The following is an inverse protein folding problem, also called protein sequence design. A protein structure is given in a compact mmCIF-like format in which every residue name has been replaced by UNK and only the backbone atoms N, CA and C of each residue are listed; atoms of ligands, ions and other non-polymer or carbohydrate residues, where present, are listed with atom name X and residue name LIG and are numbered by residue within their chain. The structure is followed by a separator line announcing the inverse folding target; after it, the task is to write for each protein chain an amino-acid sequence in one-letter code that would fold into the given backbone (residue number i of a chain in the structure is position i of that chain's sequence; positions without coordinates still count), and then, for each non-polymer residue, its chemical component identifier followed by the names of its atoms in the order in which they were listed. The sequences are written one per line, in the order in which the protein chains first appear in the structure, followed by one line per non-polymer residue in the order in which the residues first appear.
data_IF_805744762244
#
_entry.id   IF_805744762244
#
_cell.length_a   1.000
_cell.length_b   1.000
_cell.length_c   1.000
_cell.angle_alpha   90.00
_cell.angle_beta   90.00
_cell.angle_gamma   90.00
#
_symmetry.space_group_name_H-M   'P 1'
#
loop_
_entity.id
_entity.type
_entity.pdbx_description
1 polymer ?
#
# COMPACT_ATOMS: atom_id res chain seq x y z
N UNK A 1 13.16 1.22 12.99
CA UNK A 1 12.36 1.82 12.08
C UNK A 1 10.99 0.90 12.34
N UNK A 2 10.00 1.16 12.00
CA UNK A 2 8.67 0.47 12.07
C UNK A 2 8.52 -0.27 11.54
N UNK A 3 7.63 -1.77 11.68
CA UNK A 3 7.04 -2.73 11.00
C UNK A 3 6.00 -3.11 11.18
N UNK A 4 5.59 -2.89 9.96
CA UNK A 4 3.91 -3.56 9.46
C UNK A 4 3.34 -4.34 8.95
N UNK A 5 2.25 -4.82 8.87
CA UNK A 5 1.70 -6.04 8.28
C UNK A 5 1.09 -5.99 7.36
N UNK A 6 0.94 -6.14 6.44
CA UNK A 6 0.12 -5.90 4.68
C UNK A 6 -1.03 -7.49 4.69
N UNK A 7 -2.25 -6.34 5.04
CA UNK A 7 -3.20 -7.15 4.83
C UNK A 7 -4.42 -7.57 3.52
N UNK A 8 -3.27 -8.67 2.70
CA UNK A 8 -3.56 -9.15 1.28
C UNK A 8 -5.10 -9.21 1.25
N UNK A 9 -5.70 -8.49 0.62
CA UNK A 9 -7.18 -8.98 0.76
C UNK A 9 -7.62 -9.83 -0.29
N UNK A 10 -6.39 -10.36 -1.16
CA UNK A 10 -6.05 -11.50 -2.38
C UNK A 10 -5.99 -12.97 -2.22
N UNK A 11 -5.43 -12.76 -0.72
CA UNK A 11 -4.68 -14.03 -0.24
C UNK A 11 -6.14 -14.71 0.51
N UNK A 12 -6.44 -13.85 1.56
CA UNK A 12 -7.67 -14.34 2.47
C UNK A 12 -8.68 -13.72 2.52
N UNK A 13 -9.91 -14.09 3.47
CA UNK A 13 -11.34 -13.81 3.49
C UNK A 13 -11.11 -12.68 4.42
N UNK A 14 -11.92 -11.79 4.07
CA UNK A 14 -12.20 -10.26 5.23
C UNK A 14 -12.30 -10.92 6.86
N UNK A 15 -12.60 -11.80 7.41
CA UNK A 15 -12.48 -12.09 8.70
C UNK A 15 -11.24 -12.65 9.06
N UNK A 16 -10.50 -13.41 8.25
CA UNK A 16 -9.41 -14.10 8.60
C UNK A 16 -8.60 -13.08 8.72
N UNK A 17 -8.85 -11.70 7.70
CA UNK A 17 -7.65 -10.85 7.79
C UNK A 17 -7.79 -10.26 9.03
N UNK A 18 -9.04 -10.02 9.68
CA UNK A 18 -9.46 -9.28 11.15
C UNK A 18 -8.79 -10.19 12.34
N UNK A 19 -8.74 -11.22 12.01
CA UNK A 19 -8.27 -11.60 12.70
C UNK A 19 -6.40 -11.95 12.86
N UNK A 20 -5.95 -11.51 11.64
CA UNK A 20 -4.40 -11.41 11.63
C UNK A 20 -3.99 -9.90 12.12
N UNK A 21 -4.93 -8.96 12.07
CA UNK A 21 -4.93 -7.85 12.43
C UNK A 21 -4.66 -7.71 14.18
N UNK A 22 -5.40 -8.52 14.89
CA UNK A 22 -5.18 -8.60 15.76
C UNK A 22 -4.00 -9.21 16.40
N UNK A 23 -3.39 -10.79 15.90
CA UNK A 23 -2.81 -10.92 16.37
C UNK A 23 -1.24 -10.41 15.84
N UNK A 24 -1.51 -9.44 15.01
CA UNK A 24 -0.49 -8.63 14.39
C UNK A 24 0.03 -7.24 15.62
N UNK A 25 -1.13 -6.93 16.32
CA UNK A 25 -0.84 -5.90 17.07
C UNK A 25 -0.46 -6.87 18.85
N UNK A 26 -1.13 -8.08 18.94
CA UNK A 26 -0.79 -9.37 20.24
C UNK A 26 0.68 -9.43 19.35
N UNK A 27 1.50 -9.22 18.45
CA UNK A 27 2.93 -9.51 18.52
C UNK A 27 3.58 -8.60 18.39
N UNK A 28 2.97 -7.75 18.60
CA UNK A 28 3.95 -5.85 18.65
C UNK A 28 4.30 -5.47 17.26
N UNK A 29 3.21 -5.26 16.05
CA UNK A 29 3.76 -4.25 14.65
C UNK A 29 3.10 -3.43 15.12
N UNK A 30 3.54 -2.25 14.52
CA UNK A 30 2.95 -1.04 14.60
C UNK A 30 2.25 -0.54 13.36
N UNK A 31 2.14 -0.75 12.42
CA UNK A 31 1.13 -0.72 11.29
C UNK A 31 0.40 -2.00 11.05
N UNK A 32 -0.92 -2.06 10.50
CA UNK A 32 -1.27 -3.02 9.02
C UNK A 32 -1.53 -2.13 8.10
N UNK A 33 -1.10 -2.47 6.63
CA UNK A 33 -1.63 -2.00 5.46
C UNK A 33 -2.25 -2.55 4.91
N UNK A 34 -3.51 -2.33 4.11
CA UNK A 34 -4.59 -2.92 3.42
C UNK A 34 -4.37 -2.77 2.03
N UNK A 35 -4.70 -4.21 1.16
CA UNK A 35 -4.66 -3.85 -0.10
C UNK A 35 -6.17 -3.48 -1.00
N UNK A 36 -6.13 -2.60 -1.90
CA UNK A 36 -7.70 -2.02 -2.05
C UNK A 36 -8.11 -2.51 -3.39
N UNK A 37 -8.73 -3.15 -4.28
CA UNK A 37 -8.67 -3.93 -5.41
C UNK A 37 -10.10 -4.24 -5.32
N UNK A 38 -10.22 -4.40 -6.64
CA UNK A 38 -11.77 -4.96 -7.25
C UNK A 38 -11.55 -6.46 -7.57
N UNK A 39 -10.20 -6.81 -8.27
CA UNK A 39 -10.28 -7.80 -8.65
C UNK A 39 -8.87 -8.33 -8.31
N UNK A 40 -8.84 -9.72 -7.60
CA UNK A 40 -7.27 -9.80 -7.29
C UNK A 40 -6.41 -10.38 -8.59
N UNK A 41 -4.70 -10.29 -8.41
CA UNK A 41 -3.84 -10.84 -9.54
C UNK A 41 -3.98 -11.47 -9.58
N UNK A 42 -4.91 -12.88 -8.81
CA UNK A 42 -4.74 -14.16 -8.96
C UNK A 42 -6.09 -14.86 -9.00
N UNK A 43 -6.80 -15.73 -9.63
CA UNK A 43 -7.94 -15.76 -9.68
C UNK A 43 -8.78 -17.53 -8.86
N UNK A 44 -8.04 -18.65 -9.03
CA UNK A 44 -7.91 -19.68 -8.59
C UNK A 44 -7.53 -19.48 -6.87
N UNK A 45 -8.75 -19.95 -5.75
CA UNK A 45 -8.93 -19.82 -4.70
C UNK A 45 -8.83 -18.23 -3.86
N UNK A 46 -8.92 -17.42 -4.61
CA UNK A 46 -8.54 -16.11 -3.95
C UNK A 46 -9.54 -15.45 -3.63
N UNK A 47 -9.49 -14.00 -2.98
CA UNK A 47 -10.74 -13.62 -2.20
C UNK A 47 -10.21 -12.32 -2.96
N UNK A 48 -11.17 -11.24 -2.53
CA UNK A 48 -11.26 -9.57 -2.78
C UNK A 48 -12.44 -8.73 -1.97
N UNK A 49 -11.62 -8.69 -0.15
CA UNK A 49 -12.57 -8.05 0.63
C UNK A 49 -12.62 -6.16 -0.21
N UNK A 50 -13.18 -5.55 -0.09
CA UNK A 50 -13.30 -3.90 0.00
C UNK A 50 -12.67 -3.11 1.06
N UNK A 51 -11.70 -2.51 0.96
CA UNK A 51 -10.45 -2.30 1.97
C UNK A 51 -11.25 -1.44 3.45
N UNK A 52 -12.88 -0.51 2.75
CA UNK A 52 -12.32 0.97 3.55
C UNK A 52 -13.66 0.36 4.18
N UNK A 53 -14.58 -0.71 4.34
CA UNK A 53 -15.15 -1.42 5.53
C UNK A 53 -14.50 -2.55 6.45
N UNK A 54 -13.64 -2.86 5.63
CA UNK A 54 -12.84 -3.61 6.58
C UNK A 54 -11.97 -2.79 7.49
N UNK A 55 -11.20 -1.83 7.18
CA UNK A 55 -10.43 -1.06 7.97
C UNK A 55 -11.05 -0.45 8.98
N UNK A 56 -12.91 -0.11 9.31
CA UNK A 56 -13.37 0.12 10.16
C UNK A 56 -13.79 -0.67 11.59
N UNK A 57 -13.78 -2.06 10.25
CA UNK A 57 -13.80 -2.78 11.62
C UNK A 57 -12.75 -3.66 11.90
N UNK A 58 -11.31 -3.14 11.50
CA UNK A 58 -9.72 -3.42 11.81
C UNK A 58 -9.56 -2.67 12.89
N UNK A 59 -9.66 -1.14 12.98
CA UNK A 59 -9.59 -0.31 13.62
C UNK A 59 -10.25 -0.34 15.21
N UNK A 60 -11.72 -1.01 14.87
CA UNK A 60 -12.31 -1.02 16.00
C UNK A 60 -12.41 -2.32 16.93
N UNK A 61 -11.39 -3.26 16.33
CA UNK A 61 -11.29 -4.55 17.10
C UNK A 61 -9.86 -4.22 17.35
N UNK A 62 -9.16 -2.99 17.29
CA UNK A 62 -7.73 -3.61 17.55
C UNK A 62 -7.50 -1.40 18.30
N UNK A 63 -6.46 -1.97 19.30
CA UNK A 63 -6.31 -0.37 20.42
C UNK A 63 -5.13 0.51 19.86
N UNK A 64 -4.12 -0.10 19.29
CA UNK A 64 -3.30 0.38 19.03
C UNK A 64 -2.46 0.95 17.76
N UNK A 65 -2.38 -0.19 17.02
CA UNK A 65 -2.28 0.01 15.29
C UNK A 65 -2.73 0.85 14.86
N UNK A 66 -1.81 1.13 13.72
CA UNK A 66 -2.17 2.26 13.06
C UNK A 66 -2.47 1.81 11.44
N UNK A 67 -3.31 2.01 10.55
CA UNK A 67 -3.85 1.63 9.91
C UNK A 67 -4.34 2.12 8.62
N UNK A 68 -3.88 1.89 7.28
CA UNK A 68 -4.62 2.46 6.11
C UNK A 68 -4.36 1.49 4.94
N UNK A 69 -4.89 2.11 4.25
CA UNK A 69 -4.40 1.35 1.90
C UNK A 69 -3.46 1.25 1.65
N UNK A 70 -2.16 0.66 0.90
CA UNK A 70 -1.27 0.52 0.50
C UNK A 70 -1.90 -0.24 -0.89
N UNK A 71 -2.24 0.29 -1.78
CA UNK A 71 -2.44 2.24 -2.24
C UNK A 71 -4.12 1.84 -2.35
N UNK A 72 -5.20 3.11 -2.29
CA UNK A 72 -5.96 3.93 -2.55
C UNK A 72 -5.98 4.47 -3.62
N UNK A 73 -6.30 3.73 -5.07
CA UNK A 73 -6.09 4.51 -6.51
C UNK A 73 -7.41 5.73 -6.91
N UNK A 74 -7.28 7.06 -6.41
CA UNK A 74 -8.29 8.02 -7.51
C UNK A 74 -8.61 7.97 -8.69
N UNK A 75 -8.50 7.12 -9.27
CA UNK A 75 -8.67 6.84 -11.14
C UNK A 75 -9.97 7.24 -11.29
N UNK A 76 -10.80 6.68 -11.39
CA UNK A 76 -12.28 6.24 -12.00
C UNK A 76 -13.67 6.44 -10.32
N UNK A 77 -13.24 5.31 -9.96
CA UNK A 77 -14.01 4.29 -9.04
C UNK A 77 -14.44 5.15 -7.41
N UNK A 78 -12.97 5.97 -7.48
CA UNK A 78 -13.16 6.79 -5.83
C UNK A 78 -13.26 8.21 -6.61
N UNK A 79 -13.81 8.97 -6.10
CA UNK A 79 -13.79 10.57 -6.50
C UNK A 79 -13.11 10.99 -5.03
N UNK A 80 -11.83 12.06 -5.16
CA UNK A 80 -11.24 12.80 -4.30
C UNK A 80 -12.01 13.07 -3.07
N UNK A 81 -12.78 13.59 -3.29
CA UNK A 81 -13.82 14.54 -1.83
C UNK A 81 -14.40 12.97 -1.46
N UNK A 82 -14.94 12.21 -1.92
CA UNK A 82 -15.39 10.91 -1.12
C UNK A 82 -14.27 9.83 0.37
N UNK A 83 -13.03 10.31 -0.77
CA UNK A 83 -12.19 9.45 0.24
C UNK A 83 -11.64 10.70 0.99
N UNK A 84 -11.85 11.47 0.97
CA UNK A 84 -11.33 12.63 2.04
C UNK A 84 -12.31 12.81 3.34
N UNK A 85 -13.63 12.47 2.89
CA UNK A 85 -14.70 12.17 3.69
C UNK A 85 -14.51 11.09 5.05
N UNK A 86 -14.30 9.65 3.53
CA UNK A 86 -14.37 8.37 4.33
C UNK A 86 -13.16 8.48 5.67
N UNK A 87 -12.04 8.40 5.32
CA UNK A 87 -10.69 8.61 5.77
C UNK A 87 -10.15 9.95 6.92
N UNK A 88 -11.52 10.74 6.72
CA UNK A 88 -11.60 11.97 7.67
C UNK A 88 -12.84 11.80 8.91
N UNK A 89 -13.63 10.65 7.91
CA UNK A 89 -14.22 10.01 9.71
C UNK A 89 -13.74 9.10 10.01
N UNK A 90 -13.13 8.15 9.61
CA UNK A 90 -11.67 6.89 10.12
C UNK A 90 -11.16 7.82 11.09
N UNK A 91 -10.45 9.22 10.86
CA UNK A 91 -9.68 9.44 11.82
C UNK A 91 -10.24 10.49 12.98
N UNK A 92 -11.41 10.79 12.56
CA UNK A 92 -12.20 11.48 13.75
C UNK A 92 -12.63 10.37 14.86
N UNK A 93 -13.07 8.81 14.56
CA UNK A 93 -13.08 8.17 14.90
C UNK A 93 -11.94 7.25 15.75
N UNK A 94 -11.00 7.22 15.72
CA UNK A 94 -9.39 6.33 15.44
C UNK A 94 -8.19 7.90 15.74
N UNK A 95 -8.33 8.96 16.29
CA UNK A 95 -7.31 9.31 16.32
C UNK A 95 -5.74 8.79 16.32
N UNK A 96 -5.04 9.59 14.76
CA UNK A 96 -3.65 9.22 15.09
C UNK A 96 -3.35 7.44 14.44
N UNK A 97 -4.30 6.96 14.47
CA UNK A 97 -4.24 5.69 14.07
C UNK A 97 -4.75 5.46 12.52
N UNK A 98 -4.98 6.26 11.73
CA UNK A 98 -5.65 6.20 10.13
C UNK A 98 -4.47 6.99 9.18
N UNK A 99 -4.59 6.51 8.23
CA UNK A 99 -3.76 6.73 6.88
C UNK A 99 -4.14 6.65 5.64
N UNK A 100 -3.82 7.45 4.93
CA UNK A 100 -4.92 7.22 3.28
C UNK A 100 -3.25 7.43 2.38
N UNK A 101 -2.95 6.25 1.67
CA UNK A 101 -1.98 6.10 0.72
C UNK A 101 -2.98 5.68 -0.65
N UNK A 102 -2.43 6.93 -1.63
CA UNK A 102 -2.80 7.08 -2.78
C UNK A 102 -1.72 6.77 -4.05
N UNK A 103 -2.35 6.09 -5.12
CA UNK A 103 -1.56 5.71 -5.97
C UNK A 103 -1.86 5.66 -7.48
N UNK A 104 -1.18 5.49 -8.73
CA UNK A 104 -2.02 5.25 -9.76
C UNK A 104 -2.76 4.30 -10.23
N UNK A 105 -2.90 3.03 -9.88
CA UNK A 105 -3.54 2.14 -9.83
C UNK A 105 -3.64 0.96 -10.88
N UNK A 106 -4.36 0.13 -11.12
CA UNK A 106 -4.01 -0.59 -12.50
C UNK A 106 -5.43 -0.92 -12.83
N UNK A 107 -5.38 -1.28 -14.08
CA UNK A 107 -6.86 -1.82 -14.87
C UNK A 107 -7.48 -2.67 -14.64
N UNK A 108 -7.27 -3.32 -13.82
CA UNK A 108 -8.07 -4.31 -12.70
C UNK A 108 -9.65 -4.23 -11.87
N UNK A 109 -8.75 -3.02 -11.23
CA UNK A 109 -9.59 -1.82 -10.58
C UNK A 109 -11.13 -1.13 -11.13
N UNK A 110 -10.77 -0.49 -12.38
CA UNK A 110 -11.24 0.31 -13.34
C UNK A 110 -12.16 -0.37 -14.46
N UNK A 111 -11.74 -1.32 -14.57
CA UNK A 111 -12.51 -1.60 -15.86
C UNK A 111 -13.26 -2.84 -15.76
N UNK A 112 -13.32 -3.57 -14.79
CA UNK A 112 -14.42 -4.47 -14.25
C UNK A 112 -15.79 -3.56 -13.89
N UNK A 113 -15.77 -2.71 -13.57
CA UNK A 113 -16.72 -1.47 -13.01
C UNK A 113 -17.02 -0.74 -14.40
N UNK A 114 -17.11 -1.18 -15.66
CA UNK A 114 -17.33 -0.23 -16.80
C UNK A 114 -16.26 1.06 -16.77
N UNK A 115 -15.50 1.35 -16.19
CA UNK A 115 -14.77 2.34 -16.58
C UNK A 115 -13.46 2.13 -17.58
N UNK A 116 -13.02 3.35 -18.51
CA UNK A 116 -11.53 3.39 -19.23
C UNK A 116 -10.72 3.46 -18.07
N UNK A 117 -9.46 2.76 -18.67
CA UNK A 117 -8.31 2.28 -18.05
C UNK A 117 -7.45 3.50 -18.71
N UNK A 118 -6.83 4.82 -18.10
CA UNK A 118 -6.65 5.83 -18.96
C UNK A 118 -4.76 5.76 -18.94
N UNK A 119 -4.26 6.42 -19.75
CA UNK A 119 -2.58 6.15 -19.87
C UNK A 119 -2.09 6.83 -18.31
N UNK A 120 -0.61 6.51 -18.61
CA UNK A 120 -0.32 6.90 -17.04
C UNK A 120 -0.40 8.37 -16.79
N UNK A 121 0.45 9.07 -17.99
CA UNK A 121 -0.13 10.91 -17.89
C UNK A 121 -1.88 11.29 -16.91
N UNK A 122 -2.28 10.50 -17.98
CA UNK A 122 -3.51 10.93 -17.11
C UNK A 122 -3.78 10.59 -15.29
N UNK A 123 -3.58 9.16 -15.27
CA UNK A 123 -3.67 9.33 -14.21
C UNK A 123 -2.39 9.37 -13.19
N UNK A 124 -1.48 9.71 -13.93
CA UNK A 124 -0.55 11.05 -12.70
C UNK A 124 -1.24 11.98 -12.31
N UNK A 125 -2.06 12.46 -13.29
CA UNK A 125 -2.83 14.00 -13.04
C UNK A 125 -4.11 13.59 -12.35
N UNK A 126 -4.58 12.75 -12.55
CA UNK A 126 -5.70 12.65 -11.52
C UNK A 126 -5.21 12.55 -10.34
N UNK A 127 -4.31 11.51 -9.54
CA UNK A 127 -3.52 11.78 -8.46
C UNK A 127 -3.02 12.77 -8.09
N UNK A 128 -2.31 14.28 -8.50
CA UNK A 128 -1.98 14.98 -8.05
C UNK A 128 -3.58 16.01 -7.89
N UNK A 129 -4.79 15.84 -8.20
CA UNK A 129 -5.59 16.11 -8.25
C UNK A 129 -6.53 16.35 -7.15
N UNK A 130 -6.37 14.86 -7.20
CA UNK A 130 -6.52 14.01 -6.07
C UNK A 130 -6.31 14.66 -4.54
N UNK A 131 -5.02 14.82 -4.53
CA UNK A 131 -3.92 14.96 -3.46
C UNK A 131 -4.12 16.26 -3.18
N UNK A 132 -4.05 17.30 -3.98
CA UNK A 132 -4.66 18.90 -3.54
C UNK A 132 -5.92 18.82 -3.20
N UNK A 133 -7.02 18.19 -3.54
CA UNK A 133 -8.55 18.31 -3.07
C UNK A 133 -8.56 17.25 -1.64
N UNK A 134 -8.16 16.53 -1.81
CA UNK A 134 -8.01 15.93 0.11
C UNK A 134 -7.29 16.53 0.76
N UNK A 135 -5.58 17.04 0.34
CA UNK A 135 -5.03 18.09 1.49
C UNK A 135 -6.21 19.08 1.71
N UNK A 136 -6.98 20.23 0.58
CA UNK A 136 -7.27 21.33 1.01
C UNK A 136 -8.94 21.27 1.70
N UNK A 137 -9.62 20.12 1.35
CA UNK A 137 -10.64 19.80 2.79
C UNK A 137 -9.89 19.03 3.63
N UNK A 138 -9.43 18.25 4.36
CA UNK A 138 -8.95 17.90 5.34
C UNK A 138 -8.09 19.61 6.36
N UNK A 139 -7.93 20.82 5.38
CA UNK A 139 -7.41 21.81 6.19
C UNK A 139 -8.72 22.67 6.43
N UNK A 140 -9.64 22.07 6.31
CA UNK A 140 -11.09 22.76 6.72
C UNK A 140 -11.45 23.60 5.50
N UNK A 141 -10.80 23.61 4.46
CA UNK A 141 -11.31 24.80 3.30
C UNK A 141 -12.70 24.15 2.68
N UNK A 142 -13.23 25.35 2.06
CA UNK A 142 -14.36 25.07 1.19
C UNK A 142 -14.12 24.98 0.00
N UNK A 143 -13.70 23.93 -0.72
CA UNK A 143 -13.09 23.45 -2.24
C UNK A 143 -14.04 23.70 -3.44
N UNK A 144 -13.67 24.57 -4.28
CA UNK A 144 -14.55 24.88 -5.20
C UNK A 144 -13.19 24.28 -6.67
N UNK A 145 -13.03 23.29 -6.99
CA UNK A 145 -12.06 22.95 -7.75
C UNK A 145 -12.50 22.55 -9.37
N UNK A 146 -11.97 23.30 -10.16
CA UNK A 146 -12.36 22.75 -11.99
C UNK A 146 -10.75 22.70 -12.64
N UNK A 147 -10.95 20.87 -12.37
CA UNK A 147 -9.92 20.21 -12.88
C UNK A 147 -10.46 19.35 -14.04
N UNK A 148 -9.51 19.71 -14.93
CA UNK A 148 -10.11 19.12 -15.94
C UNK A 148 -10.37 17.56 -15.83
N UNK A 149 -10.29 16.56 -14.50
CA UNK A 149 -10.66 14.95 -14.17
C UNK A 149 -11.45 15.10 -13.44
N UNK A 150 -11.18 15.98 -12.17
CA UNK A 150 -12.03 16.19 -10.73
C UNK A 150 -12.67 17.21 -10.75
N UNK A 151 -13.73 17.20 -10.49
CA UNK A 151 -14.64 18.59 -10.14
C UNK A 151 -15.14 18.51 -8.61
N UNK A 152 -15.06 20.09 -8.70
CA UNK A 152 -16.21 20.35 -7.08
C UNK A 152 -16.55 21.78 -6.86
N UNK A 153 -17.78 21.44 -6.58
CA UNK A 153 -18.73 23.01 -6.41
C UNK A 153 -18.74 23.25 -4.54
N UNK A 154 -18.58 23.97 -4.14
CA UNK A 154 -18.37 24.32 -3.10
C UNK A 154 -18.31 22.98 -1.77
N UNK A 155 -17.52 22.01 -1.76
CA UNK A 155 -17.25 20.93 -1.23
C UNK A 155 -16.67 21.49 0.00
N UNK A 156 -16.92 20.84 1.34
CA UNK A 156 -16.33 20.75 2.36
C UNK A 156 -16.90 19.94 3.51
N UNK A 157 -16.17 19.20 4.30
CA UNK A 157 -16.09 18.26 5.33
C UNK A 157 -16.86 19.06 6.82
N UNK A 158 -18.13 18.42 7.15
CA UNK A 158 -18.38 18.74 8.26
C UNK A 158 -17.62 18.20 9.37
N UNK A 159 -17.12 16.65 8.99
CA UNK A 159 -16.30 16.16 10.07
C UNK A 159 -14.74 15.97 9.95
N UNK A 160 -13.92 16.76 10.55
CA UNK A 160 -12.88 16.79 10.30
C UNK A 160 -11.83 15.94 11.72
N UNK A 161 -10.50 15.24 11.60
CA UNK A 161 -10.05 14.62 12.68
C UNK A 161 -9.56 15.97 13.23
N UNK A 162 -9.14 15.58 14.98
CA UNK A 162 -8.43 16.76 15.48
C UNK A 162 -7.22 16.21 15.06
N UNK A 163 -6.18 15.29 14.90
CA UNK A 163 -5.32 15.06 14.18
C UNK A 163 -5.42 14.97 12.54
N UNK A 164 -4.91 15.94 12.02
CA UNK A 164 -4.66 15.25 9.85
C UNK A 164 -4.50 14.15 9.51
N UNK A 165 -5.14 13.30 8.83
CA UNK A 165 -4.83 12.08 8.10
C UNK A 165 -3.51 12.16 7.46
N UNK A 166 -2.88 11.99 8.17
CA UNK A 166 -1.51 11.65 6.98
C UNK A 166 -1.44 11.00 5.46
N UNK A 167 -1.28 11.38 4.88
CA UNK A 167 -1.48 11.03 3.35
C UNK A 167 0.22 10.90 2.73
N UNK A 168 0.11 9.48 2.23
CA UNK A 168 0.98 9.03 1.53
C UNK A 168 0.80 8.57 0.11
N UNK A 169 1.70 8.45 -0.51
CA UNK A 169 1.85 8.32 -2.27
C UNK A 169 2.98 7.55 -2.15
N UNK A 170 2.44 6.27 -3.33
CA UNK A 170 3.33 5.31 -3.73
C UNK A 170 3.83 5.92 -5.07
N UNK A 171 4.77 5.32 -4.95
CA UNK A 171 5.73 5.47 -6.62
C UNK A 171 7.14 4.30 -6.82
N UNK A 172 7.21 3.75 -7.55
CA UNK A 172 8.26 2.25 -8.23
C UNK A 172 8.97 3.62 -9.44
N UNK A 173 8.66 4.92 -9.50
CA UNK A 173 9.57 5.44 -10.59
C UNK A 173 9.58 6.81 -9.96
N UNK A 174 10.29 7.31 -10.49
CA UNK A 174 10.84 9.15 -10.42
C UNK A 174 9.49 9.82 -10.91
N UNK A 175 8.61 10.02 -11.57
CA UNK A 175 7.47 10.81 -11.60
C UNK A 175 6.33 10.67 -10.20
N UNK A 176 6.25 9.61 -10.28
CA UNK A 176 5.38 9.61 -9.22
C UNK A 176 5.71 9.92 -7.72
N UNK A 177 7.32 9.45 -7.43
CA UNK A 177 8.25 9.99 -6.33
C UNK A 177 7.85 11.33 -6.53
N UNK A 178 8.50 12.02 -6.96
CA UNK A 178 8.20 13.77 -7.24
C UNK A 178 6.60 14.17 -6.87
N UNK A 179 5.66 13.24 -7.13
CA UNK A 179 4.50 13.69 -6.76
C UNK A 179 4.80 13.61 -5.16
N UNK A 180 4.99 12.35 -4.48
CA UNK A 180 5.19 12.07 -3.34
C UNK A 180 5.65 13.14 -2.44
N UNK A 181 6.78 13.79 -3.63
CA UNK A 181 7.83 14.95 -2.99
C UNK A 181 6.83 16.67 -2.24
N UNK A 182 5.86 16.24 -3.85
CA UNK A 182 5.51 17.57 -3.53
C UNK A 182 4.20 18.14 -2.88
N UNK A 183 3.35 16.57 -2.29
CA UNK A 183 1.95 16.69 -1.71
C UNK A 183 1.88 15.73 -0.59
N UNK A 184 3.01 15.02 -0.26
CA UNK A 184 2.67 13.05 0.58
C UNK A 184 3.43 13.97 1.79
N UNK A 185 2.71 13.21 3.18
CA UNK A 185 3.38 13.15 4.47
C UNK A 185 4.48 12.19 4.27
N UNK A 186 4.41 10.99 3.27
CA UNK A 186 4.99 9.82 3.23
C UNK A 186 5.44 9.35 1.68
N UNK A 187 6.21 8.62 1.51
CA UNK A 187 6.72 7.83 -0.06
C UNK A 187 6.57 6.68 0.17
N UNK A 188 6.16 6.04 -0.64
CA UNK A 188 5.83 4.15 -0.22
C UNK A 188 6.37 3.46 -1.59
N UNK A 189 7.28 2.66 -1.44
CA UNK A 189 8.02 1.78 -2.74
C UNK A 189 8.04 0.56 -2.36
N UNK A 190 8.31 -0.28 -3.69
CA UNK A 190 8.56 -1.40 -3.77
C UNK A 190 10.22 -1.84 -4.35
N UNK A 191 10.57 -0.71 -4.53
CA UNK A 191 11.89 -0.55 -5.34
C UNK A 191 12.56 -1.41 -4.39
N UNK A 192 14.00 -1.90 -4.60
CA UNK A 192 14.83 -2.28 -3.79
C UNK A 192 16.69 -1.01 -3.42
N UNK A 193 17.01 -1.00 -2.58
CA UNK A 193 17.81 0.35 -2.67
C UNK A 193 18.65 1.02 -3.15
N UNK A 194 19.22 -0.08 -4.11
CA UNK A 194 20.17 0.38 -5.31
C UNK A 194 19.15 1.71 -6.45
N UNK A 195 18.14 1.44 -6.57
CA UNK A 195 17.09 1.64 -7.18
C UNK A 195 16.52 3.04 -6.79
N UNK A 196 16.38 3.15 -5.28
CA UNK A 196 15.73 3.72 -4.49
C UNK A 196 17.22 5.11 -3.90
N UNK A 197 17.64 4.84 -3.86
CA UNK A 197 19.33 5.58 -3.69
C UNK A 197 19.52 6.59 -4.99
N UNK A 198 19.43 5.78 -6.07
CA UNK A 198 20.15 6.21 -7.15
C UNK A 198 18.83 7.52 -7.98
N UNK A 199 17.60 7.07 -8.09
CA UNK A 199 16.64 7.22 -8.76
C UNK A 199 15.35 7.81 -8.09
N UNK A 200 15.25 7.63 -6.85
CA UNK A 200 13.39 7.87 -5.78
C UNK A 200 14.11 8.84 -5.27
N UNK A 201 15.43 8.44 -4.66
CA UNK A 201 15.67 9.96 -3.33
C UNK A 201 15.73 11.12 -4.26
N UNK A 202 16.35 11.32 -5.52
CA UNK A 202 16.84 12.40 -5.94
C UNK A 202 15.44 12.96 -6.20
N UNK A 203 14.77 12.10 -7.03
CA UNK A 203 12.79 12.70 -7.41
C UNK A 203 12.18 13.04 -5.90
N UNK A 204 12.19 12.57 -5.27
CA UNK A 204 11.69 13.62 -3.88
C UNK A 204 11.89 14.05 -3.57
N UNK A 205 13.22 14.45 -3.08
CA UNK A 205 13.74 16.03 -3.16
C UNK A 205 13.66 16.84 -3.75
N UNK A 206 13.68 16.39 -5.10
CA UNK A 206 13.25 17.45 -6.46
C UNK A 206 11.89 17.80 -6.67
N UNK A 207 11.29 16.93 -6.42
CA UNK A 207 9.42 17.04 -5.72
C UNK A 207 9.53 18.09 -4.31
N UNK A 208 9.94 17.66 -3.55
CA UNK A 208 9.76 18.56 -1.99
C UNK A 208 10.40 20.23 -2.22
N UNK A 209 11.32 19.99 -2.95
CA UNK A 209 11.74 21.26 -3.67
C UNK A 209 11.22 22.18 -4.21
N UNK A 210 9.96 22.25 -5.25
CA UNK A 210 8.90 22.43 -6.13
C UNK A 210 8.21 22.73 -5.29
N UNK A 211 8.22 21.96 -4.16
CA UNK A 211 6.59 22.92 -3.00
C UNK A 211 7.28 23.27 -2.30
N UNK A 212 8.68 23.77 -1.66
CA UNK A 212 9.33 24.20 -0.46
C UNK A 212 8.89 23.56 0.32
N UNK A 213 9.21 22.21 0.45
CA UNK A 213 8.99 21.56 1.62
C UNK A 213 10.23 20.88 1.84
N UNK A 214 10.38 20.27 3.69
CA UNK A 214 11.73 19.27 3.33
C UNK A 214 11.25 18.07 3.31
N UNK A 215 12.82 18.19 2.39
CA UNK A 215 12.62 16.15 2.52
C UNK A 215 12.83 15.30 3.67
N UNK A 216 13.07 15.64 4.29
CA UNK A 216 13.44 14.86 5.42
C UNK A 216 12.05 14.79 6.40
N UNK A 217 11.12 15.52 6.10
CA UNK A 217 9.84 15.17 7.25
C UNK A 217 9.08 14.57 5.96
N UNK A 218 9.25 14.16 4.89
CA UNK A 218 8.94 12.64 4.03
C UNK A 218 8.98 11.32 4.60
N UNK A 219 8.42 10.93 5.47
CA UNK A 219 8.55 9.24 5.73
C UNK A 219 8.56 8.28 4.41
N UNK A 220 10.02 7.69 4.89
CA UNK A 220 10.14 6.40 3.86
C UNK A 220 9.42 5.36 4.16
N UNK A 221 8.91 4.64 2.88
CA UNK A 221 8.40 3.35 3.43
C UNK A 221 9.04 2.23 2.74
N UNK A 222 8.97 0.88 2.88
CA UNK A 222 9.28 0.29 1.56
C UNK A 222 8.41 -0.92 2.08
N UNK A 223 7.46 -1.71 0.59
CA UNK A 223 6.50 -2.58 0.75
C UNK A 223 7.65 -4.05 0.43
N UNK A 224 8.48 -4.85 1.27
CA UNK A 224 8.70 -5.84 1.26
C UNK A 224 8.27 -7.01 1.35
N UNK A 225 8.15 -7.75 -0.11
CA UNK A 225 7.81 -9.28 -0.15
C UNK A 225 8.34 -9.96 0.47
N UNK A 226 7.70 -11.26 1.26
CA UNK A 226 7.94 -12.09 2.15
C UNK A 226 7.46 -13.24 1.72
N UNK A 227 8.17 -14.51 1.80
CA UNK A 227 7.87 -15.64 2.05
C UNK A 227 8.82 -16.85 3.25
N UNK A 228 7.97 -16.77 4.53
CA UNK A 228 8.84 -17.90 5.45
C UNK A 228 8.04 -18.82 5.70
N UNK A 229 8.73 -20.21 5.88
CA UNK A 229 8.39 -21.39 6.42
C UNK A 229 9.62 -22.07 6.60
N UNK A 230 9.91 -22.92 7.95
CA UNK A 230 10.80 -23.70 8.16
C UNK A 230 10.99 -25.05 6.94
N UNK A 231 10.58 -24.97 6.42
CA UNK A 231 11.11 -25.51 5.16
C UNK A 231 10.59 -24.55 3.53
N UNK A 232 12.38 -24.20 3.41
CA UNK A 232 12.23 -23.56 1.93
C UNK A 232 11.53 -23.83 0.29
N UNK A 233 10.99 -24.92 0.72
CA UNK A 233 10.58 -25.50 -0.85
C UNK A 233 9.35 -25.11 -0.48
N UNK A 234 8.72 -25.01 0.72
CA UNK A 234 7.10 -24.96 0.87
C UNK A 234 6.93 -23.06 1.16
N UNK A 235 8.17 -22.99 1.89
CA UNK A 235 8.10 -21.13 1.69
C UNK A 235 8.16 -20.74 -0.08
N UNK A 236 8.77 -21.09 -1.11
CA UNK A 236 9.13 -20.66 -2.08
C UNK A 236 7.05 -21.38 -2.97
N UNK A 237 7.01 -22.06 -2.55
CA UNK A 237 5.84 -22.81 -3.53
C UNK A 237 4.96 -21.84 -2.93
N UNK A 238 4.90 -21.09 -1.81
CA UNK A 238 3.87 -20.20 -1.33
C UNK A 238 3.92 -19.26 -2.03
N UNK A 239 4.91 -18.44 -2.91
CA UNK A 239 4.80 -17.27 -3.88
C UNK A 239 4.02 -17.36 -4.78
N UNK A 240 3.68 -18.81 -5.26
CA UNK A 240 2.95 -19.24 -6.58
C UNK A 240 2.23 -18.21 -7.13
N UNK A 241 1.80 -17.73 -5.80
CA UNK A 241 -0.15 -17.39 -5.72
C UNK A 241 0.28 -15.48 -6.11
N UNK A 242 1.44 -15.44 -6.17
CA UNK A 242 1.70 -13.70 -6.15
C UNK A 242 2.72 -13.67 -7.60
N UNK A 243 2.45 -14.72 -8.62
CA UNK A 243 3.16 -14.61 -10.07
C UNK A 243 2.63 -13.54 -11.22
N UNK A 244 1.40 -13.28 -10.48
CA UNK A 244 0.77 -12.39 -11.68
C UNK A 244 1.23 -11.23 -11.75
N UNK A 245 1.53 -10.19 -10.85
CA UNK A 245 2.12 -8.82 -11.26
C UNK A 245 3.22 -8.84 -12.04
N UNK A 246 4.28 -9.58 -11.63
CA UNK A 246 5.85 -9.71 -12.24
C UNK A 246 5.18 -10.12 -13.65
N UNK A 247 4.06 -11.42 -13.85
CA UNK A 247 3.74 -11.59 -15.09
C UNK A 247 3.38 -10.72 -16.44
N UNK A 248 3.03 -9.63 -15.91
CA UNK A 248 2.14 -8.77 -16.78
C UNK A 248 2.72 -7.31 -16.31
N UNK A 249 3.20 -7.14 -15.22
CA UNK A 249 3.70 -5.85 -15.19
C UNK A 249 2.74 -4.81 -14.62
N UNK A 250 2.96 -3.33 -13.82
CA UNK A 250 2.17 -2.91 -13.69
C UNK A 250 1.42 -1.80 -14.49
N UNK A 251 1.78 -1.61 -15.77
CA UNK A 251 1.06 -0.88 -16.80
C UNK A 251 0.60 -1.70 -17.44
N UNK A 252 0.50 -2.87 -17.63
CA UNK A 252 -0.45 -3.45 -19.09
C UNK A 252 -2.13 -3.41 -18.63
N UNK A 253 -2.37 -3.13 -19.64
CA UNK A 253 -3.97 -3.02 -19.69
C UNK A 253 -5.08 -4.36 -18.97
N UNK A 254 -4.14 -5.59 -18.96
CA UNK A 254 -4.91 -6.76 -18.53
C UNK A 254 -5.61 -6.13 -17.44
N UNK A 255 -7.19 -6.70 -17.28
CA UNK A 255 -7.42 -6.34 -16.36
C UNK A 255 -8.66 -7.46 -15.59
N UNK A 256 -8.32 -9.04 -16.31
CA UNK A 256 -8.93 -10.31 -16.18
C UNK A 256 -8.17 -11.31 -15.29
N UNK A 257 -8.30 -11.44 -13.97
CA UNK A 257 -7.66 -12.37 -12.96
C UNK A 257 -7.25 -13.51 -13.50
N UNK A 258 -8.01 -14.50 -14.59
CA UNK A 258 -8.11 -15.12 -15.21
C UNK A 258 -6.67 -15.04 -16.54
N UNK A 259 -6.61 -14.14 -17.07
CA UNK A 259 -5.76 -13.96 -17.79
C UNK A 259 -4.22 -13.62 -17.16
N UNK A 260 -4.35 -12.82 -15.74
CA UNK A 260 -3.50 -12.62 -15.30
C UNK A 260 -2.84 -13.85 -14.73
N UNK A 261 -3.68 -14.89 -14.28
CA UNK A 261 -3.08 -16.03 -13.54
C UNK A 261 -2.49 -16.89 -14.78
N UNK A 262 -3.33 -17.04 -15.83
CA UNK A 262 -2.84 -17.78 -17.13
C UNK A 262 -1.40 -17.44 -17.84
N UNK A 263 -0.98 -15.92 -17.55
CA UNK A 263 0.46 -15.61 -17.94
C UNK A 263 1.44 -15.75 -16.64
N UNK A 264 0.92 -15.91 -15.41
CA UNK A 264 1.77 -16.43 -14.17
C UNK A 264 2.30 -17.08 -13.93
N UNK A 265 1.38 -18.48 -14.37
CA UNK A 265 1.73 -19.71 -14.22
C UNK A 265 2.36 -19.81 -15.64
N UNK A 266 3.16 -19.48 -16.45
CA UNK A 266 4.65 -19.30 -17.25
C UNK A 266 5.53 -19.07 -16.50
N UNK A 267 5.42 -18.34 -15.37
CA UNK A 267 6.63 -17.95 -14.44
C UNK A 267 7.03 -19.29 -13.61
N UNK A 268 8.12 -19.43 -13.98
CA UNK A 268 9.07 -20.32 -13.22
C UNK A 268 8.87 -20.18 -12.02
N UNK A 269 8.55 -21.00 -10.58
CA UNK A 269 8.60 -20.42 -9.47
C UNK A 269 9.87 -20.42 -8.67
N UNK A 270 11.18 -20.86 -9.11
CA UNK A 270 12.15 -20.07 -8.50
C UNK A 270 12.36 -18.98 -9.20
N UNK A 271 11.97 -18.32 -9.88
CA UNK A 271 12.06 -16.94 -10.50
C UNK A 271 11.18 -15.70 -9.31
N UNK A 272 10.46 -16.20 -8.30
CA UNK A 272 9.77 -15.49 -7.58
C UNK A 272 10.80 -14.90 -6.51
N UNK A 273 12.16 -16.19 -6.34
CA UNK A 273 12.85 -15.62 -5.12
C UNK A 273 13.56 -13.82 -5.95
N UNK A 274 13.66 -13.60 -7.26
CA UNK A 274 13.99 -11.92 -7.74
C UNK A 274 12.93 -11.02 -7.32
N UNK A 275 11.81 -11.47 -7.13
CA UNK A 275 10.06 -10.87 -6.22
C UNK A 275 10.33 -10.90 -4.80
N UNK A 276 10.45 -12.04 -4.27
CA UNK A 276 10.49 -11.99 -3.04
C UNK A 276 11.82 -12.92 -2.17
N UNK A 277 11.64 -12.10 -0.82
CA UNK A 277 12.69 -12.68 0.10
C UNK A 277 12.07 -13.76 0.86
N UNK A 278 12.37 -15.04 0.56
CA UNK A 278 12.09 -16.47 0.55
C UNK A 278 13.20 -17.21 1.28
N UNK A 279 12.70 -17.57 2.62
CA UNK A 279 13.54 -18.22 3.92
C UNK A 279 13.09 -19.40 4.58
N UNK A 280 13.52 -19.51 5.34
CA UNK A 280 13.53 -20.31 6.21
C UNK A 280 14.60 -20.60 7.49
N UNK A 281 14.88 -19.21 6.71
CA UNK A 281 15.80 -18.94 8.40
C UNK A 281 15.16 -17.39 9.19
N UNK A 282 15.08 -17.08 10.50
CA UNK A 282 14.81 -15.54 10.55
C UNK A 282 15.49 -14.56 10.57
N UNK A 283 17.21 -14.92 10.30
CA UNK A 283 18.07 -14.00 10.48
C UNK A 283 18.55 -13.80 9.06
N UNK A 284 17.66 -14.29 7.92
CA UNK A 284 17.58 -13.60 6.18
C UNK A 284 16.51 -12.34 6.82
N UNK A 285 15.57 -11.97 7.29
CA UNK A 285 14.70 -11.47 7.22
C UNK A 285 15.49 -10.25 7.62
N UNK A 286 15.55 -10.41 9.27
CA UNK A 286 16.50 -9.58 10.13
C UNK A 286 17.64 -8.83 9.38
N UNK A 287 18.33 -9.74 8.78
CA UNK A 287 19.44 -8.96 7.70
C UNK A 287 18.95 -8.04 6.96
N UNK A 288 18.01 -8.08 5.93
CA UNK A 288 17.06 -7.05 5.23
C UNK A 288 16.28 -6.26 5.82
N UNK A 289 15.93 -6.15 7.36
CA UNK A 289 15.20 -4.94 8.17
C UNK A 289 16.74 -4.08 8.07
N UNK A 290 17.36 -4.43 8.45
CA UNK A 290 18.90 -4.15 8.69
C UNK A 290 19.29 -3.34 7.36
N UNK A 291 19.19 -3.46 6.37
CA UNK A 291 19.75 -2.75 5.30
C UNK A 291 18.73 -1.85 5.14
N UNK A 292 17.41 -2.40 4.77
CA UNK A 292 16.87 -1.32 4.69
C UNK A 292 16.64 -0.24 5.87
N UNK A 293 16.59 -0.47 7.05
CA UNK A 293 17.00 0.65 8.36
C UNK A 293 18.06 1.70 7.74
N UNK A 294 19.34 0.86 7.18
CA UNK A 294 20.55 1.73 7.09
C UNK A 294 20.72 2.90 5.89
N UNK A 295 19.37 2.23 5.02
CA UNK A 295 19.43 2.96 3.46
C UNK A 295 18.01 4.15 3.76
N UNK A 296 17.68 4.42 5.24
CA UNK A 296 16.99 5.29 5.82
C UNK A 296 15.57 5.40 5.67
N UNK A 297 15.06 3.89 5.60
CA UNK A 297 13.81 3.97 5.52
C UNK A 297 12.97 3.84 7.26
N UNK A 298 12.09 4.59 7.36
CA UNK A 298 11.20 4.93 8.24
C UNK A 298 10.71 3.74 8.99
N UNK A 299 9.67 2.92 7.61
CA UNK A 299 8.85 1.95 7.77
C UNK A 299 9.06 0.78 7.16
N UNK A 300 8.89 -0.36 7.06
CA UNK A 300 8.87 -1.69 6.42
C UNK A 300 7.45 -2.22 6.51
N UNK A 301 6.59 -2.52 5.56
CA UNK A 301 5.34 -3.13 5.22
C UNK A 301 5.54 -4.86 5.20
N UNK A 302 5.21 -5.37 5.42
CA UNK A 302 5.19 -7.14 5.21
C UNK A 302 4.49 -7.65 4.46
N UNK A 303 4.46 -7.64 3.08
CA UNK A 303 2.95 -8.39 2.56
C UNK A 303 4.02 -10.00 2.33
N UNK A 304 3.56 -10.98 3.67
CA UNK A 304 3.64 -12.07 3.60
C UNK A 304 2.97 -13.06 2.90
N UNK A 305 3.46 -13.74 2.10
CA UNK A 305 3.07 -15.14 1.29
C UNK A 305 3.21 -16.26 1.93
N UNK A 306 3.51 -16.21 3.18
CA UNK A 306 4.08 -17.40 4.07
C UNK A 306 2.99 -18.77 4.04
N UNK A 307 2.93 -19.73 3.88
CA UNK A 307 1.93 -20.88 4.03
C UNK A 307 0.97 -20.90 4.72
N UNK A 308 1.89 -20.39 6.47
CA UNK A 308 0.88 -20.25 7.13
C UNK A 308 1.25 -19.12 7.79
N UNK A 309 0.32 -17.86 7.84
CA UNK A 309 0.34 -16.95 8.09
C UNK A 309 0.59 -16.91 9.76
N UNK A 310 -0.57 -17.26 10.98
CA UNK A 310 -0.19 -17.37 11.78
C UNK A 310 0.88 -17.36 12.44
N UNK A 311 1.39 -18.74 11.82
CA UNK A 311 3.34 -19.21 12.23
C UNK A 311 4.28 -18.01 11.41
N UNK A 312 3.69 -17.28 10.58
CA UNK A 312 4.44 -16.06 10.50
C UNK A 312 4.73 -14.92 11.02
N UNK A 313 3.14 -14.64 12.02
CA UNK A 313 3.37 -13.60 12.85
C UNK A 313 4.04 -14.36 14.09
N UNK A 314 3.86 -15.40 14.55
CA UNK A 314 4.38 -15.84 15.85
C UNK A 314 6.30 -16.01 15.91
N UNK A 315 6.61 -16.21 14.30
CA UNK A 315 8.02 -16.28 14.07
C UNK A 315 8.59 -14.36 14.16
N UNK A 316 7.77 -13.48 13.90
CA UNK A 316 8.07 -12.12 13.94
C UNK A 316 7.84 -11.71 15.40
N UNK A 317 7.00 -11.85 15.89
CA UNK A 317 7.34 -11.92 17.66
C UNK A 317 8.29 -12.72 18.34
N UNK A 318 8.86 -13.65 18.22
CA UNK A 318 9.36 -14.32 18.96
C UNK A 318 11.14 -13.79 18.60
N UNK A 319 11.27 -13.76 16.97
CA UNK A 319 12.78 -13.68 16.53
C UNK A 319 13.14 -11.96 16.48
N UNK A 320 11.92 -11.34 15.95
CA UNK A 320 12.12 -10.07 14.53
C UNK A 320 11.70 -8.57 15.56
N UNK A 321 10.54 -8.92 16.32
CA UNK A 321 9.98 -7.49 16.85
C UNK A 321 10.06 -7.53 18.86
N UNK A 322 10.04 -8.27 19.47
CA UNK A 322 10.88 -8.60 21.02
C UNK A 322 12.24 -7.71 20.57
N UNK A 323 12.09 -6.53 20.84
CA UNK A 323 13.29 -5.46 20.77
C UNK A 323 13.51 -4.70 22.63
#
# INVERSE_FOLDING_TARGET
MEIGLFAAHEQYDPTTLLDHAQRAEGAGFDTVWTSDHVHPWWHTDAHCGAAHPWLGSALERTDSLRMGTGVTPPIARYHPGFLAQAFGTLGAMYSGRVHLALGTGEAMNEVPLGYDWPPYPERRKRLIDACEIITRLWSGEVVDFDGHYWQTNDLYLYTLPEERVPLYVAGNGPKSTHVAGQYADGFLTLRDVDVYEKHLVPALEDGAATADRDPDEIRRIRQLLVSYDDDYDRALESTGFWRGPPAIGFDQEIADPREIEAAGREIPIEEMTDEFLVTDDPADLREKLDELEAAGFDEVELLSTSPDQEKFIEMMASEILDR
#
